data_IF_357001588540
#
_entry.id   IF_357001588540
#
_cell.length_a   1.000
_cell.length_b   1.000
_cell.length_c   1.000
_cell.angle_alpha   90.00
_cell.angle_beta   90.00
_cell.angle_gamma   90.00
#
_symmetry.space_group_name_H-M   'P 1'
#
loop_
_entity.id
_entity.type
_entity.pdbx_description
1 polymer ?
#
# COMPACT_ATOMS: atom_id res chain seq x y z
N UNK A 1 -12.94 -15.17 11.44
CA UNK A 1 -12.47 -15.24 10.34
C UNK A 1 -11.42 -13.71 10.61
N UNK A 2 -10.64 -13.54 10.43
CA UNK A 2 -9.82 -11.72 10.12
C UNK A 2 -10.07 -11.78 8.83
N UNK A 3 -10.72 -10.11 8.15
CA UNK A 3 -11.34 -9.92 6.97
C UNK A 3 -9.70 -10.15 6.34
N UNK A 4 -9.52 -10.93 5.00
CA UNK A 4 -8.74 -10.74 3.62
C UNK A 4 -8.06 -9.14 3.97
N UNK A 5 -8.66 -8.30 4.11
CA UNK A 5 -8.06 -6.43 4.32
C UNK A 5 -7.10 -6.63 5.47
N UNK A 6 -7.03 -6.89 6.22
CA UNK A 6 -6.60 -6.79 7.83
C UNK A 6 -5.03 -7.47 7.50
N UNK A 7 -5.07 -9.33 6.51
CA UNK A 7 -3.89 -10.13 6.46
C UNK A 7 -3.42 -9.35 5.87
N UNK A 8 -3.72 -8.83 4.44
CA UNK A 8 -3.31 -7.89 3.22
C UNK A 8 -2.03 -7.01 3.30
N UNK A 9 -2.79 -6.16 4.44
CA UNK A 9 -2.38 -4.96 5.00
C UNK A 9 -1.13 -4.82 5.83
N UNK A 10 -1.71 -5.72 6.57
CA UNK A 10 -0.29 -6.69 7.72
C UNK A 10 1.12 -6.78 7.05
N UNK A 11 0.51 -7.62 5.93
CA UNK A 11 1.80 -8.49 5.48
C UNK A 11 2.40 -6.71 4.29
N UNK A 12 1.79 -6.46 3.70
CA UNK A 12 2.69 -4.83 3.25
C UNK A 12 3.06 -4.15 4.44
N UNK A 13 2.67 -3.90 5.15
CA UNK A 13 3.29 -3.21 5.93
C UNK A 13 4.54 -3.80 6.87
N UNK A 14 4.73 -4.97 6.96
CA UNK A 14 6.26 -5.76 7.85
C UNK A 14 6.52 -5.77 6.58
N UNK A 15 6.41 -5.68 5.27
CA UNK A 15 7.37 -5.14 4.36
C UNK A 15 7.98 -3.82 3.72
N UNK A 16 7.29 -2.99 4.10
CA UNK A 16 7.71 -1.77 4.10
C UNK A 16 8.49 -1.23 5.45
N UNK A 17 8.14 -1.99 6.79
CA UNK A 17 9.06 -1.80 7.43
C UNK A 17 10.20 -2.20 7.37
N UNK A 18 10.27 -3.74 6.65
CA UNK A 18 12.05 -4.09 6.39
C UNK A 18 12.77 -3.01 5.99
N UNK A 19 12.12 -2.60 4.80
CA UNK A 19 12.42 -1.76 3.87
C UNK A 19 13.00 0.24 4.17
N UNK A 20 11.51 0.46 5.06
CA UNK A 20 11.91 1.95 5.55
C UNK A 20 12.17 2.11 6.76
N UNK A 21 11.93 1.65 7.58
CA UNK A 21 11.85 1.28 9.55
C UNK A 21 13.47 1.20 9.76
N UNK A 22 14.60 1.43 8.75
CA UNK A 22 15.47 1.30 9.46
C UNK A 22 16.62 2.68 9.83
N UNK A 23 16.17 3.60 10.94
CA UNK A 23 16.77 5.00 11.71
C UNK A 23 17.71 5.25 11.58
N UNK A 24 18.87 4.33 10.76
CA UNK A 24 20.22 4.15 10.41
C UNK A 24 20.57 4.81 9.15
N UNK A 25 19.90 4.50 7.97
CA UNK A 25 19.45 4.96 6.66
C UNK A 25 19.30 6.11 6.81
N UNK A 26 18.25 6.44 7.56
CA UNK A 26 17.17 8.07 7.26
C UNK A 26 17.66 8.76 8.33
N UNK A 27 17.82 10.09 8.07
CA UNK A 27 18.14 11.21 9.08
C UNK A 27 17.03 11.80 9.80
N UNK A 28 16.76 10.85 10.92
CA UNK A 28 15.73 10.74 11.63
C UNK A 28 16.11 11.25 12.97
N UNK A 29 15.33 12.36 14.13
CA UNK A 29 15.75 13.05 14.98
C UNK A 29 15.81 11.89 16.33
N UNK A 30 16.71 11.48 17.10
CA UNK A 30 16.68 10.48 18.29
C UNK A 30 15.32 9.84 18.99
N UNK A 31 14.42 11.37 18.92
CA UNK A 31 13.05 10.84 19.67
C UNK A 31 12.38 10.98 18.82
N UNK A 32 11.74 10.39 17.49
CA UNK A 32 11.29 10.20 16.48
C UNK A 32 11.84 8.67 16.01
N UNK A 33 10.63 7.84 15.16
CA UNK A 33 10.91 6.59 14.64
C UNK A 33 10.08 7.06 13.29
N UNK A 34 10.70 6.94 11.97
CA UNK A 34 10.17 6.34 10.79
C UNK A 34 9.41 4.91 10.73
N UNK A 35 7.84 4.78 10.37
CA UNK A 35 7.29 4.13 10.50
C UNK A 35 6.23 4.02 9.34
N UNK A 36 6.41 2.93 8.41
CA UNK A 36 5.06 2.33 7.57
C UNK A 36 3.81 2.41 7.94
N UNK A 37 2.77 3.31 7.31
CA UNK A 37 1.62 3.03 7.54
C UNK A 37 0.68 2.95 6.32
N UNK A 38 1.05 1.97 5.67
CA UNK A 38 0.21 2.19 4.39
C UNK A 38 -1.16 2.60 4.30
N UNK A 39 -1.89 2.82 3.40
CA UNK A 39 -2.92 2.75 3.12
C UNK A 39 -3.67 2.48 2.36
N UNK A 40 -4.71 0.94 2.54
CA UNK A 40 -5.12 0.22 1.42
C UNK A 40 -6.43 1.32 0.74
N UNK A 41 -5.90 1.65 -0.60
CA UNK A 41 -7.36 1.89 -1.52
C UNK A 41 -8.37 1.00 -2.13
N UNK A 42 -7.42 -0.08 -2.29
CA UNK A 42 -8.77 -1.17 -3.31
C UNK A 42 -8.11 -2.72 -3.11
N UNK A 43 -8.90 -3.31 -2.99
CA UNK A 43 -8.16 -4.82 -3.43
C UNK A 43 -9.40 -5.44 -4.41
N UNK A 44 -8.65 -5.44 -5.66
CA UNK A 44 -9.57 -6.58 -6.27
C UNK A 44 -9.27 -7.41 -6.83
N UNK A 45 -10.56 -8.28 -6.31
CA UNK A 45 -10.52 -9.96 -6.53
C UNK A 45 -10.34 -10.37 -8.25
N UNK A 46 -9.75 -11.05 -8.07
CA UNK A 46 -9.43 -11.76 -9.95
C UNK A 46 -9.76 -12.89 -9.87
N UNK A 47 -10.87 -13.38 -10.48
CA UNK A 47 -11.89 -14.66 -10.90
C UNK A 47 -11.37 -15.28 -12.48
N UNK A 48 -11.12 -16.70 -11.87
CA UNK A 48 -11.10 -17.38 -12.90
C UNK A 48 -9.72 -17.41 -14.16
N UNK A 49 -9.39 -18.23 -14.83
CA UNK A 49 -8.55 -18.49 -15.84
C UNK A 49 -8.01 -17.08 -17.20
N UNK A 50 -8.65 -15.76 -16.88
CA UNK A 50 -9.11 -14.88 -17.36
C UNK A 50 -8.02 -13.91 -16.81
N UNK A 51 -7.78 -14.22 -15.71
CA UNK A 51 -7.46 -12.58 -14.59
C UNK A 51 -6.42 -12.33 -14.45
N UNK A 52 -5.60 -12.53 -15.29
CA UNK A 52 -4.02 -11.50 -15.76
C UNK A 52 -3.88 -10.87 -16.67
N UNK A 53 -4.92 -11.47 -17.81
CA UNK A 53 -5.17 -10.96 -19.09
C UNK A 53 -6.30 -9.93 -19.25
N UNK A 54 -7.19 -9.45 -17.92
CA UNK A 54 -7.91 -8.16 -18.33
C UNK A 54 -6.72 -6.87 -17.28
N UNK A 55 -6.14 -7.47 -16.17
CA UNK A 55 -5.06 -6.45 -15.78
C UNK A 55 -3.80 -5.82 -16.87
N UNK A 56 -4.11 -6.43 -18.11
CA UNK A 56 -3.33 -5.66 -19.24
C UNK A 56 -4.80 -5.21 -20.42
N UNK A 57 -5.39 -5.03 -19.94
CA UNK A 57 -6.53 -4.73 -21.40
C UNK A 57 -6.25 -2.93 -21.49
N UNK A 58 -6.58 -2.44 -22.53
CA UNK A 58 -6.15 -1.30 -23.19
C UNK A 58 -7.18 -0.59 -22.64
N UNK A 59 -7.14 0.45 -21.74
CA UNK A 59 -8.02 1.38 -21.34
C UNK A 59 -8.04 2.27 -22.55
N UNK A 60 -9.67 3.02 -22.87
CA UNK A 60 -9.34 4.18 -23.40
C UNK A 60 -9.63 5.57 -22.96
N UNK A 61 -9.30 5.72 -21.53
CA UNK A 61 -9.12 6.68 -20.47
C UNK A 61 -7.55 6.92 -20.19
N UNK A 62 -7.03 7.96 -20.19
CA UNK A 62 -5.70 7.95 -18.93
C UNK A 62 -5.71 7.79 -17.62
N UNK A 63 -4.86 6.97 -16.98
CA UNK A 63 -4.41 6.20 -15.26
C UNK A 63 -3.38 7.24 -15.37
N UNK A 64 -3.56 7.91 -14.18
CA UNK A 64 -2.85 8.81 -13.48
C UNK A 64 -2.23 7.98 -12.08
N UNK A 65 -1.02 7.53 -11.90
CA UNK A 65 -0.81 6.55 -11.00
C UNK A 65 -0.16 7.56 -9.54
N UNK A 66 -0.31 8.84 -9.68
CA UNK A 66 0.00 9.62 -8.89
C UNK A 66 -1.43 10.20 -7.74
N UNK A 67 -2.60 9.71 -8.97
CA UNK A 67 -3.78 10.59 -8.51
C UNK A 67 -4.31 9.11 -7.68
N UNK A 68 -4.94 9.27 -6.58
CA UNK A 68 -5.69 8.38 -5.76
C UNK A 68 -7.33 7.94 -6.48
N UNK A 69 -7.82 9.49 -6.81
CA UNK A 69 -9.24 8.96 -7.50
C UNK A 69 -9.41 8.15 -8.88
N UNK A 70 -7.93 8.61 -9.36
CA UNK A 70 -7.31 7.93 -11.05
C UNK A 70 -7.97 6.86 -10.68
N UNK A 71 -6.61 6.04 -9.82
CA UNK A 71 -6.89 5.06 -9.25
C UNK A 71 -7.82 4.11 -8.86
N UNK A 72 -8.41 4.79 -8.36
CA UNK A 72 -9.90 4.15 -7.56
C UNK A 72 -10.96 4.06 -8.49
N UNK A 73 -10.59 5.14 -9.95
CA UNK A 73 -11.91 4.96 -10.82
C UNK A 73 -11.01 3.50 -11.68
N UNK A 74 -9.99 3.50 -12.06
CA UNK A 74 -9.22 2.37 -12.65
C UNK A 74 -9.61 0.91 -11.93
N UNK A 75 -9.53 1.14 -10.89
CA UNK A 75 -10.03 -0.38 -10.06
C UNK A 75 -11.06 -0.60 -10.04
N UNK A 76 -11.91 0.32 -9.83
CA UNK A 76 -13.55 -0.24 -10.31
C UNK A 76 -13.67 -0.55 -11.64
N UNK A 77 -13.15 0.14 -12.75
CA UNK A 77 -13.52 -0.21 -14.12
C UNK A 77 -13.22 -1.69 -14.10
N UNK A 78 -11.86 -1.72 -13.86
CA UNK A 78 -11.55 -3.38 -13.29
C UNK A 78 -12.34 -4.08 -12.87
N UNK A 79 -12.92 -3.85 -11.76
CA UNK A 79 -14.06 -4.68 -11.11
C UNK A 79 -15.07 -4.81 -12.07
N UNK A 80 -15.76 -3.93 -12.65
CA UNK A 80 -16.56 -3.92 -13.21
C UNK A 80 -16.54 -5.05 -14.80
N UNK A 81 -15.57 -5.51 -15.22
CA UNK A 81 -15.08 -6.07 -16.15
C UNK A 81 -15.04 -7.49 -15.61
N UNK A 82 -15.25 -8.03 -14.14
CA UNK A 82 -14.60 -9.20 -14.05
C UNK A 82 -16.22 -10.04 -13.89
N UNK A 83 -15.62 -11.53 -14.44
CA UNK A 83 -17.50 -12.48 -13.86
C UNK A 83 -17.32 -12.84 -12.78
N UNK A 84 -17.82 -12.42 -11.93
CA UNK A 84 -18.06 -12.86 -10.81
C UNK A 84 -18.73 -13.78 -10.19
N UNK A 85 -19.20 -14.75 -11.47
CA UNK A 85 -19.66 -16.30 -10.99
C UNK A 85 -19.18 -17.41 -11.39
N UNK A 86 -17.69 -16.65 -11.20
CA UNK A 86 -15.88 -17.30 -11.52
C UNK A 86 -15.28 -17.42 -9.45
N UNK A 87 -14.80 -18.34 -9.67
CA UNK A 87 -13.88 -18.67 -8.24
C UNK A 87 -12.89 -17.38 -8.09
N UNK A 88 -12.45 -17.17 -7.06
CA UNK A 88 -11.04 -16.31 -7.13
C UNK A 88 -10.30 -17.09 -6.82
N UNK A 89 -8.57 -16.68 -7.99
CA UNK A 89 -7.74 -16.85 -8.04
C UNK A 89 -7.19 -16.23 -7.30
N UNK A 90 -6.70 -14.79 -7.38
CA UNK A 90 -5.96 -13.69 -6.99
C UNK A 90 -6.52 -12.56 -6.47
N UNK A 91 -5.82 -11.54 -6.21
CA UNK A 91 -6.14 -10.52 -6.06
C UNK A 91 -4.50 -9.36 -6.17
N UNK A 92 -5.43 -8.24 -6.76
CA UNK A 92 -4.53 -7.13 -7.28
C UNK A 92 -5.04 -5.88 -6.04
N UNK A 93 -3.80 -5.67 -5.11
CA UNK A 93 -4.24 -4.78 -4.21
C UNK A 93 -3.37 -3.01 -4.70
N UNK A 94 -4.54 -1.92 -4.67
CA UNK A 94 -4.12 -0.84 -5.22
C UNK A 94 -3.71 -0.17 -3.11
N UNK A 95 -2.75 0.47 -2.98
CA UNK A 95 -2.36 1.00 -1.78
C UNK A 95 -1.42 2.04 -1.70
N UNK A 96 -1.66 3.12 -1.12
CA UNK A 96 -0.94 4.41 -1.01
C UNK A 96 0.24 3.88 0.11
N UNK A 97 1.75 3.70 -0.36
CA UNK A 97 3.01 3.76 0.99
C UNK A 97 3.35 4.94 1.25
N UNK A 98 2.42 5.29 2.42
CA UNK A 98 2.60 6.49 3.30
C UNK A 98 3.54 6.16 4.35
N UNK A 99 4.48 6.71 4.83
CA UNK A 99 5.50 6.84 5.83
C UNK A 99 4.68 7.83 6.56
N UNK A 100 5.01 7.48 7.98
CA UNK A 100 4.53 8.71 9.27
C UNK A 100 5.98 8.44 10.21
N UNK A 101 5.72 10.17 10.88
CA UNK A 101 6.93 9.53 11.93
C UNK A 101 6.07 9.54 13.52
N UNK A 102 6.71 8.62 14.29
CA UNK A 102 5.90 8.83 15.50
C UNK A 102 7.09 8.60 16.76
N UNK A 103 6.83 9.19 17.60
CA UNK A 103 7.70 8.99 18.96
C UNK A 103 8.17 7.86 19.22
N UNK A 104 9.73 8.07 18.98
CA UNK A 104 10.52 6.37 19.15
C UNK A 104 10.65 6.09 20.79
N UNK A 105 9.64 4.77 20.73
CA UNK A 105 9.82 3.74 22.22
C UNK A 105 10.70 4.19 23.29
N UNK A 106 11.81 4.27 22.67
CA UNK A 106 13.16 3.80 23.57
C UNK A 106 13.85 5.26 23.97
N UNK A 107 12.78 6.39 23.55
CA UNK A 107 13.19 7.73 24.04
C UNK A 107 12.38 8.05 25.25
N UNK A 108 12.34 7.86 26.49
CA UNK A 108 12.03 7.67 27.78
C UNK A 108 11.93 9.37 27.82
N UNK A 109 11.88 10.38 27.58
CA UNK A 109 11.62 12.02 27.67
C UNK A 109 10.70 11.60 26.87
N UNK A 110 9.71 13.08 27.39
CA UNK A 110 8.36 13.35 26.95
C UNK A 110 9.26 14.42 25.99
N UNK A 111 7.81 14.39 24.99
CA UNK A 111 8.29 15.65 23.77
C UNK A 111 8.31 16.82 24.14
N UNK A 112 8.67 17.99 23.60
CA UNK A 112 8.77 19.53 23.76
C UNK A 112 7.30 19.59 22.97
N UNK A 113 7.22 20.69 23.25
CA UNK A 113 5.83 21.37 22.34
C UNK A 113 6.30 21.04 20.86
N UNK A 114 7.23 21.54 21.04
CA UNK A 114 8.07 22.05 19.52
C UNK A 114 8.29 20.13 18.76
N UNK A 115 8.89 20.05 19.42
CA UNK A 115 8.79 18.16 18.35
C UNK A 115 7.30 17.88 18.35
N UNK A 116 6.61 17.80 19.51
CA UNK A 116 5.00 17.77 19.38
C UNK A 116 4.23 18.06 17.76
N UNK A 117 4.61 19.54 17.58
CA UNK A 117 4.48 20.60 16.77
C UNK A 117 5.14 19.92 15.04
N UNK A 118 6.27 19.51 15.56
CA UNK A 118 6.97 18.87 14.30
C UNK A 118 6.59 17.29 13.94
N UNK A 119 6.11 16.74 14.82
CA UNK A 119 5.54 15.49 14.59
C UNK A 119 4.33 15.78 13.90
N UNK A 120 3.41 16.09 13.96
CA UNK A 120 1.90 16.50 13.47
C UNK A 120 2.22 17.51 12.29
N UNK A 121 2.60 18.41 12.38
CA UNK A 121 3.08 19.07 10.84
C UNK A 121 3.90 17.97 9.71
N UNK A 122 4.81 17.06 10.02
CA UNK A 122 5.49 15.61 9.23
C UNK A 122 4.19 15.34 8.34
N UNK A 123 3.42 14.65 9.63
CA UNK A 123 2.22 13.83 9.12
C UNK A 123 0.97 14.08 8.89
N UNK A 124 0.97 15.56 8.43
CA UNK A 124 -0.39 16.26 8.26
C UNK A 124 0.34 16.88 6.86
N UNK A 125 1.35 17.21 6.55
CA UNK A 125 1.96 17.50 5.43
C UNK A 125 2.33 16.70 4.09
N UNK A 126 1.83 15.29 4.48
CA UNK A 126 2.07 14.72 3.69
C UNK A 126 1.47 14.08 2.33
N UNK A 127 1.95 14.91 0.91
CA UNK A 127 0.79 15.20 0.05
C UNK A 127 1.58 14.21 -1.20
N UNK A 128 2.39 13.78 -0.79
CA UNK A 128 3.42 12.66 -1.58
C UNK A 128 2.38 11.02 -1.71
N UNK A 129 1.54 10.88 -2.88
CA UNK A 129 0.91 9.42 -2.62
C UNK A 129 2.30 8.81 -3.80
N UNK A 130 2.51 7.47 -3.21
CA UNK A 130 2.95 6.46 -3.90
C UNK A 130 2.39 5.25 -3.44
N UNK A 131 1.27 5.23 -5.08
CA UNK A 131 1.16 4.22 -5.29
C UNK A 131 1.82 3.19 -6.15
N UNK A 132 1.21 1.38 -5.78
CA UNK A 132 2.00 0.77 -5.72
C UNK A 132 0.84 -0.17 -5.85
N UNK A 133 0.87 -1.51 -6.81
CA UNK A 133 -0.14 -2.52 -7.31
C UNK A 133 1.23 -3.79 -6.73
N UNK A 134 0.13 -4.70 -6.07
CA UNK A 134 0.76 -6.15 -5.43
C UNK A 134 0.11 -7.09 -6.02
N UNK A 135 0.57 -8.25 -6.45
CA UNK A 135 -0.38 -9.26 -6.67
C UNK A 135 -0.37 -10.47 -5.44
N UNK A 136 -1.56 -10.86 -5.19
CA UNK A 136 -1.76 -12.22 -4.00
C UNK A 136 -2.77 -13.09 -4.43
N UNK A 137 -1.93 -14.50 -4.28
CA UNK A 137 -2.94 -15.56 -4.56
C UNK A 137 -4.11 -16.02 -3.80
N UNK A 138 -4.83 -16.61 -3.93
CA UNK A 138 -6.55 -16.75 -3.40
C UNK A 138 -5.96 -17.06 -1.80
N UNK A 139 -5.00 -17.51 -1.34
CA UNK A 139 -4.52 -17.69 -0.35
C UNK A 139 -3.58 -16.32 0.44
N UNK A 140 -3.63 -15.32 0.16
CA UNK A 140 -3.32 -14.25 0.51
C UNK A 140 -1.72 -14.42 0.37
N UNK A 141 -0.76 -14.81 -0.30
CA UNK A 141 0.46 -15.22 -0.66
C UNK A 141 0.75 -14.44 -1.25
N UNK A 142 2.13 -13.71 -0.98
CA UNK A 142 2.58 -12.76 -2.38
C UNK A 142 2.76 -13.60 -3.72
N UNK A 143 2.82 -12.83 -4.61
CA UNK A 143 2.83 -13.99 -6.22
C UNK A 143 4.32 -12.89 -6.53
N UNK A 144 5.10 -13.17 -7.26
CA UNK A 144 5.78 -12.76 -8.07
C UNK A 144 5.41 -11.93 -9.40
N UNK A 145 5.55 -10.79 -9.74
CA UNK A 145 5.10 -10.17 -10.81
C UNK A 145 6.22 -10.47 -11.80
N UNK A 146 5.65 -10.89 -13.10
CA UNK A 146 6.53 -11.32 -14.68
C UNK A 146 7.53 -9.95 -14.30
N UNK A 147 7.47 -8.93 -14.04
CA UNK A 147 8.36 -7.68 -14.13
C UNK A 147 9.78 -7.87 -13.11
N UNK A 148 9.76 -8.96 -11.87
CA UNK A 148 10.73 -9.16 -11.39
C UNK A 148 12.09 -10.33 -11.56
N UNK A 149 11.64 -10.93 -12.73
CA UNK A 149 12.77 -11.46 -13.20
C UNK A 149 13.54 -10.44 -14.39
N UNK A 150 13.83 -9.00 -14.45
CA UNK A 150 14.48 -8.78 -15.31
C UNK A 150 15.81 -8.19 -14.76
#
# INVERSE_FOLDING_TARGET
MEYPTTQIIQLIKKELDQQYGNKYIYAVPTWALLQSAPELLFILPVHGESGIAITKQRVDFSVDFSSIPSVLYYAHFLASQMDQNLEIKSYVVFFNKNIIISKDPSYSKKLTKKQEQELISYNDNRIQVDLTVRYFSSTFLPVATLDSQQ
#
